data_IF_150326989424
#
_entry.id   IF_150326989424
#
_cell.length_a   1.000
_cell.length_b   1.000
_cell.length_c   1.000
_cell.angle_alpha   90.00
_cell.angle_beta   90.00
_cell.angle_gamma   90.00
#
_symmetry.space_group_name_H-M   'P 1'
#
loop_
_entity.id
_entity.type
_entity.pdbx_description
1 polymer ?
#
# COMPACT_ATOMS: atom_id res chain seq x y z
N UNK A 1 8.76 1.71 -15.92
CA UNK A 1 9.85 2.81 -16.21
C UNK A 1 9.94 3.28 -14.57
N UNK A 2 10.75 3.40 -14.11
CA UNK A 2 11.25 3.98 -12.68
C UNK A 2 10.23 4.99 -12.16
N UNK A 3 9.68 4.74 -11.55
CA UNK A 3 8.12 5.61 -10.76
C UNK A 3 8.59 5.82 -9.31
N UNK A 4 9.28 5.54 -8.75
CA UNK A 4 10.11 6.31 -6.94
C UNK A 4 11.18 6.67 -7.34
N UNK A 5 11.22 7.92 -6.52
CA UNK A 5 12.45 8.61 -6.23
C UNK A 5 12.92 8.68 -4.95
N UNK A 6 14.13 8.05 -4.25
CA UNK A 6 15.01 8.67 -3.06
C UNK A 6 15.92 9.58 -3.47
N UNK A 7 16.04 10.52 -2.28
CA UNK A 7 16.83 11.40 -1.80
C UNK A 7 16.96 11.69 -0.63
N UNK A 8 18.22 12.40 -0.74
CA UNK A 8 18.50 13.49 0.62
C UNK A 8 18.22 14.84 0.81
N UNK A 9 17.72 16.16 1.16
CA UNK A 9 17.60 17.31 0.90
C UNK A 9 18.26 18.02 1.99
N UNK A 10 17.98 19.16 1.86
CA UNK A 10 18.75 19.92 2.65
C UNK A 10 20.04 19.74 3.91
N UNK A 11 20.98 19.56 2.62
CA UNK A 11 22.40 19.09 3.41
C UNK A 11 21.91 17.64 4.16
N UNK A 12 21.62 17.29 3.33
CA UNK A 12 21.20 15.71 3.60
C UNK A 12 21.04 15.31 5.15
N UNK A 13 19.56 16.33 5.36
CA UNK A 13 19.47 16.22 7.01
C UNK A 13 18.00 15.98 6.72
N UNK A 14 17.16 15.28 5.63
CA UNK A 14 16.07 14.81 5.72
C UNK A 14 15.49 13.97 3.82
N UNK A 15 14.93 13.10 4.71
CA UNK A 15 15.07 12.15 3.47
C UNK A 15 13.31 12.78 2.46
N UNK A 16 13.63 13.05 1.21
CA UNK A 16 12.67 12.87 0.32
C UNK A 16 12.27 11.87 0.08
N UNK A 17 11.37 11.39 -0.45
CA UNK A 17 10.62 10.33 -1.60
C UNK A 17 9.47 10.77 -1.90
N UNK A 18 9.23 10.69 -3.59
CA UNK A 18 8.48 10.59 -4.30
C UNK A 18 7.93 10.25 -5.07
N UNK A 19 6.96 9.55 -5.59
CA UNK A 19 6.05 8.17 -6.42
C UNK A 19 5.36 8.75 -6.96
N UNK A 20 5.28 8.54 -8.12
CA UNK A 20 4.22 8.34 -9.35
C UNK A 20 3.52 6.66 -9.19
N UNK A 21 2.49 6.93 -8.61
CA UNK A 21 1.12 5.44 -8.06
C UNK A 21 0.75 4.96 -9.21
N UNK A 22 0.55 6.37 -10.34
CA UNK A 22 -0.69 6.19 -11.19
C UNK A 22 -1.08 4.40 -11.96
N UNK A 23 0.12 3.72 -12.49
CA UNK A 23 -0.07 2.92 -13.03
C UNK A 23 -0.38 1.49 -11.69
N UNK A 24 -0.28 1.62 -10.53
CA UNK A 24 -0.35 0.68 -9.58
C UNK A 24 -1.48 1.07 -9.03
N UNK A 25 -2.49 2.11 -8.88
CA UNK A 25 -4.08 2.43 -8.49
C UNK A 25 -4.46 2.27 -9.72
N UNK A 26 -4.32 2.02 -10.53
CA UNK A 26 -5.28 1.66 -12.06
C UNK A 26 -5.31 0.19 -11.99
N UNK A 27 -4.12 -0.42 -11.53
CA UNK A 27 -4.29 -1.92 -12.06
C UNK A 27 -5.36 -2.43 -10.50
N UNK A 28 -5.09 -1.70 -9.43
CA UNK A 28 -5.91 -1.83 -8.02
C UNK A 28 -7.40 -1.62 -8.70
N UNK A 29 -7.71 -0.63 -8.92
CA UNK A 29 -8.90 0.34 -9.53
C UNK A 29 -9.62 -1.12 -10.18
N UNK A 30 -9.20 -1.15 -11.32
CA UNK A 30 -9.42 -2.53 -12.61
C UNK A 30 -9.93 -3.69 -11.79
N UNK A 31 -8.69 -4.56 -10.64
CA UNK A 31 -9.07 -5.37 -10.24
C UNK A 31 -10.23 -5.62 -9.30
N UNK A 32 -10.20 -4.77 -8.66
CA UNK A 32 -11.65 -4.96 -7.18
C UNK A 32 -12.84 -4.01 -7.78
N UNK A 33 -12.94 -3.10 -8.95
CA UNK A 33 -14.14 -2.36 -9.74
C UNK A 33 -14.61 -1.48 -9.25
N UNK A 34 -13.47 -0.44 -8.10
CA UNK A 34 -13.54 0.41 -7.34
C UNK A 34 -14.15 1.44 -8.24
N UNK A 35 -15.64 1.90 -7.19
CA UNK A 35 -16.16 2.94 -7.45
C UNK A 35 -15.34 4.32 -7.21
N UNK A 36 -14.98 5.42 -7.59
CA UNK A 36 -14.48 6.92 -7.88
C UNK A 36 -13.78 6.58 -6.63
N UNK A 37 -14.49 7.02 -5.41
CA UNK A 37 -14.64 7.06 -4.38
C UNK A 37 -13.61 6.21 -3.24
N UNK A 38 -14.18 5.16 -3.54
CA UNK A 38 -13.42 3.82 -2.87
C UNK A 38 -11.83 3.79 -3.83
N UNK A 39 -11.72 4.14 -4.83
CA UNK A 39 -10.46 4.38 -5.50
C UNK A 39 -9.65 4.85 -4.85
N UNK A 40 -10.42 6.45 -4.64
CA UNK A 40 -9.37 7.57 -4.38
C UNK A 40 -8.68 7.18 -2.67
N UNK A 41 -9.72 6.24 -1.98
CA UNK A 41 -9.04 6.36 -0.47
C UNK A 41 -7.96 5.13 -0.80
N UNK A 42 -8.13 4.39 -1.43
CA UNK A 42 -7.69 2.61 -1.66
C UNK A 42 -6.40 3.60 -2.34
N UNK A 43 -6.36 3.95 -2.96
CA UNK A 43 -5.09 4.48 -4.30
C UNK A 43 -3.89 5.62 -3.31
N UNK A 44 -4.86 6.42 -2.34
CA UNK A 44 -4.35 7.18 -1.36
C UNK A 44 -3.33 6.35 -0.31
N UNK A 45 -3.95 5.34 0.31
CA UNK A 45 -3.59 3.95 1.24
C UNK A 45 -2.17 3.54 0.58
N UNK A 46 -2.66 2.68 -0.76
CA UNK A 46 -1.97 1.87 -1.46
C UNK A 46 0.06 2.98 -1.80
N UNK A 47 -0.25 3.99 -2.29
CA UNK A 47 0.48 5.22 -2.54
C UNK A 47 0.94 5.66 -1.31
N UNK A 48 0.67 5.77 -0.25
CA UNK A 48 1.51 6.00 1.03
C UNK A 48 2.43 4.64 1.65
N UNK A 49 1.77 3.30 1.64
CA UNK A 49 2.22 2.00 1.26
C UNK A 49 3.03 1.78 0.37
N UNK A 50 3.46 2.40 -0.43
CA UNK A 50 4.33 2.66 -1.49
C UNK A 50 5.68 3.34 -0.65
N UNK A 51 5.80 4.04 -0.21
CA UNK A 51 6.51 5.03 0.04
C UNK A 51 7.04 4.28 1.50
N UNK A 52 6.10 3.71 2.66
CA UNK A 52 6.65 2.66 3.85
C UNK A 52 7.82 1.39 3.05
N UNK A 53 7.60 0.97 1.82
CA UNK A 53 7.81 -0.48 1.50
C UNK A 53 9.27 -0.10 0.71
N UNK A 54 9.26 1.02 0.19
CA UNK A 54 10.33 1.68 -0.16
C UNK A 54 11.68 1.94 1.09
N UNK A 55 11.05 1.91 2.31
CA UNK A 55 12.10 2.35 3.75
C UNK A 55 12.63 0.26 4.08
N UNK A 56 11.89 0.09 3.39
CA UNK A 56 12.53 -1.51 3.56
C UNK A 56 13.96 -1.98 3.46
N UNK A 57 14.70 -2.06 3.93
CA UNK A 57 16.11 -2.11 4.16
C UNK A 57 16.61 -3.97 3.78
N UNK A 58 15.72 -4.36 4.09
CA UNK A 58 15.81 -6.24 3.74
C UNK A 58 15.51 -6.57 2.21
N UNK A 59 15.88 -7.31 1.76
CA UNK A 59 15.81 -8.50 0.58
C UNK A 59 14.50 -9.04 0.94
N UNK A 60 14.06 -9.91 1.87
CA UNK A 60 13.03 -10.87 2.57
C UNK A 60 12.35 -9.75 3.12
N UNK A 61 12.57 -8.40 3.55
CA UNK A 61 11.42 -7.44 3.94
C UNK A 61 9.90 -7.43 3.49
N UNK A 62 8.88 -7.39 4.44
CA UNK A 62 7.58 -7.21 4.20
C UNK A 62 6.90 -6.33 5.17
N UNK A 63 6.10 -5.64 4.52
CA UNK A 63 5.43 -4.47 5.31
C UNK A 63 3.84 -4.83 4.65
N UNK A 64 3.00 -4.55 5.93
CA UNK A 64 1.72 -4.81 6.11
C UNK A 64 0.49 -3.25 6.94
N UNK A 65 -0.33 -3.23 6.18
CA UNK A 65 -1.12 -2.28 6.62
C UNK A 65 -2.83 -3.03 7.21
N UNK A 66 -3.03 -2.98 8.15
CA UNK A 66 -4.64 -3.11 8.24
C UNK A 66 -5.27 -1.83 8.90
N UNK A 67 -5.62 -0.88 7.95
CA UNK A 67 -6.84 -0.05 8.33
C UNK A 67 -8.23 -0.39 8.35
N UNK A 68 -8.94 -0.02 9.97
CA UNK A 68 -10.38 -0.78 10.32
C UNK A 68 -10.81 0.38 10.54
N UNK A 69 -12.24 0.86 10.25
CA UNK A 69 -12.66 1.96 10.39
C UNK A 69 -14.38 1.39 10.75
N UNK A 70 -14.66 1.93 11.21
CA UNK A 70 -16.89 1.90 11.98
C UNK A 70 -17.49 3.11 10.94
N UNK A 71 -17.03 3.35 9.69
CA UNK A 71 -17.13 4.23 8.59
C UNK A 71 -17.42 3.98 7.38
N UNK A 72 -18.19 4.15 6.44
CA UNK A 72 -17.90 3.64 5.31
C UNK A 72 -17.25 3.12 4.59
N UNK A 73 -15.72 3.43 4.55
CA UNK A 73 -14.73 2.52 4.33
C UNK A 73 -14.42 0.99 4.93
N UNK A 74 -15.36 0.62 5.74
CA UNK A 74 -15.17 -0.44 6.57
C UNK A 74 -13.17 -1.05 6.86
N UNK A 75 -12.94 -1.73 5.91
CA UNK A 75 -11.37 -1.70 5.77
C UNK A 75 -10.38 -2.13 4.91
N UNK A 76 -9.25 -1.19 5.05
CA UNK A 76 -8.05 -1.42 3.91
C UNK A 76 -7.19 -2.64 4.13
N UNK A 77 -6.77 -3.29 3.30
CA UNK A 77 -5.66 -4.07 3.79
C UNK A 77 -4.66 -3.95 2.97
N UNK A 78 -3.05 -3.77 2.93
CA UNK A 78 -2.16 -3.57 1.81
C UNK A 78 -0.91 -4.31 2.39
N UNK A 79 -0.24 -5.11 1.57
CA UNK A 79 1.16 -5.61 1.73
C UNK A 79 1.79 -5.19 0.79
N UNK A 80 3.08 -4.89 1.35
CA UNK A 80 4.41 -4.54 0.16
C UNK A 80 5.71 -5.30 0.64
N UNK A 81 6.37 -4.78 -0.24
CA UNK A 81 7.62 -5.86 -0.14
C UNK A 81 8.93 -4.76 -0.72
N UNK A 82 9.93 -5.27 -0.26
CA UNK A 82 11.22 -4.58 -0.15
C UNK A 82 11.45 -4.37 -2.16
N UNK A 83 10.85 -5.27 -3.06
CA UNK A 83 11.23 -5.38 -4.25
C UNK A 83 10.07 -3.99 -4.50
N UNK A 84 9.16 -3.19 -3.91
CA UNK A 84 8.03 -2.77 -4.29
C UNK A 84 6.74 -3.12 -5.24
N UNK A 85 6.50 -4.79 -4.81
CA UNK A 85 5.49 -5.55 -5.28
C UNK A 85 4.46 -5.26 -4.21
N UNK A 86 3.01 -3.99 -4.86
CA UNK A 86 2.44 -4.14 -3.89
C UNK A 86 0.65 -4.71 -4.07
N UNK A 87 0.21 -5.32 -3.01
CA UNK A 87 -1.16 -5.95 -3.44
C UNK A 87 -2.04 -5.03 -2.20
N UNK A 88 -3.64 -5.40 -2.43
CA UNK A 88 -4.22 -4.52 -1.23
C UNK A 88 -5.51 -4.49 -1.69
N UNK A 89 -6.28 -4.69 -1.11
CA UNK A 89 -7.99 -4.37 -1.13
C UNK A 89 -8.69 -3.40 0.04
N UNK A 90 -9.69 -2.73 -0.53
CA UNK A 90 -11.10 -1.83 0.61
C UNK A 90 -12.17 -2.82 0.50
N UNK A 91 -12.74 -2.67 1.73
CA UNK A 91 -13.70 -3.37 2.22
C UNK A 91 -14.91 -3.38 1.12
N UNK A 92 -15.20 -1.73 0.93
CA UNK A 92 -16.40 -1.34 0.59
C UNK A 92 -15.58 -0.36 -0.78
N UNK A 93 -15.90 -1.75 -1.99
CA UNK A 93 -15.81 -1.37 -3.04
C UNK A 93 -16.23 -0.54 -3.76
N UNK A 94 -17.70 0.25 -3.30
CA UNK A 94 -18.69 1.24 -4.26
C UNK A 94 -18.85 2.03 -3.55
N UNK A 95 -18.75 2.70 -2.43
CA UNK A 95 -18.40 3.91 -1.70
C UNK A 95 -19.24 5.06 -2.69
N UNK A 96 -19.82 5.65 -2.20
CA UNK A 96 -20.61 7.18 -2.86
C UNK A 96 -19.72 8.83 -2.53
N UNK A 97 -19.40 9.06 -3.65
CA UNK A 97 -18.72 10.48 -3.65
C UNK A 97 -19.28 11.29 -2.60
N UNK A 98 -18.52 12.44 -2.33
CA UNK A 98 -18.22 13.64 -1.29
C UNK A 98 -18.84 12.63 0.25
N UNK A 99 -18.39 12.32 0.48
CA UNK A 99 -18.22 11.95 2.21
C UNK A 99 -17.12 12.77 2.62
N UNK A 100 -17.46 12.83 3.85
CA UNK A 100 -17.00 13.51 4.83
C UNK A 100 -15.77 12.66 5.22
N UNK A 101 -15.16 12.51 5.96
CA UNK A 101 -13.48 12.30 6.51
C UNK A 101 -14.46 11.38 8.08
N UNK A 102 -15.11 12.06 8.19
CA UNK A 102 -15.76 11.52 9.68
C UNK A 102 -16.64 9.86 9.05
N UNK A 103 -17.78 10.44 8.20
CA UNK A 103 -18.79 9.67 7.57
C UNK A 103 -17.90 8.34 7.03
N UNK A 104 -16.65 8.57 6.30
CA UNK A 104 -15.57 7.73 5.57
C UNK A 104 -15.02 6.90 6.80
N UNK A 105 -14.43 6.95 7.54
CA UNK A 105 -13.96 6.20 8.65
C UNK A 105 -14.22 6.41 9.99
N UNK A 106 -15.28 7.04 10.27
CA UNK A 106 -16.03 6.82 11.48
C UNK A 106 -15.03 7.74 12.69
N UNK A 107 -15.45 6.84 13.82
CA UNK A 107 -15.00 7.58 15.19
C UNK A 107 -13.95 6.64 15.83
N UNK A 108 -14.25 5.10 15.50
CA UNK A 108 -13.60 4.28 16.54
C UNK A 108 -12.62 3.27 15.66
N UNK A 109 -12.32 4.24 14.37
CA UNK A 109 -11.23 3.34 13.37
C UNK A 109 -9.73 3.28 14.36
N UNK A 110 -8.82 2.04 13.06
CA UNK A 110 -7.56 1.68 13.47
C UNK A 110 -6.29 1.83 12.38
N UNK A 111 -5.34 2.12 12.66
CA UNK A 111 -4.66 2.16 11.51
C UNK A 111 -3.38 1.04 12.33
N UNK A 112 -2.83 -0.11 11.40
CA UNK A 112 -1.69 -1.13 12.27
C UNK A 112 -1.11 -1.42 10.88
N UNK A 113 0.14 -0.98 11.54
CA UNK A 113 1.09 -1.59 10.77
C UNK A 113 2.26 -2.53 10.89
N UNK A 114 2.81 -3.64 10.17
CA UNK A 114 3.25 -4.81 10.67
C UNK A 114 4.49 -4.67 9.45
N UNK A 115 5.85 -4.88 10.27
CA UNK A 115 7.20 -4.57 9.57
C UNK A 115 7.58 -6.07 9.99
N UNK A 116 7.92 -7.17 8.91
CA UNK A 116 8.72 -8.28 9.21
C UNK A 116 9.98 -8.14 8.38
N UNK A 117 11.12 -8.60 8.81
CA UNK A 117 12.34 -8.00 8.68
C UNK A 117 13.17 -10.00 7.93
N UNK A 118 12.26 -10.51 8.25
CA UNK A 118 12.68 -12.05 8.20
C UNK A 118 13.62 -12.97 8.95
N UNK A 119 13.31 -12.10 10.08
CA UNK A 119 15.19 -12.70 10.61
C UNK A 119 14.21 -12.46 12.27
N UNK A 120 13.64 -11.56 12.42
CA UNK A 120 13.70 -10.66 13.94
C UNK A 120 11.89 -11.28 14.12
N UNK A 121 11.58 -10.91 15.44
CA UNK A 121 9.50 -10.57 15.51
C UNK A 121 9.43 -9.44 14.79
N UNK A 122 8.03 -9.72 14.06
CA UNK A 122 7.53 -8.54 13.41
C UNK A 122 7.65 -7.44 14.19
N UNK A 123 7.87 -6.34 13.67
CA UNK A 123 7.31 -4.93 14.72
C UNK A 123 6.53 -4.83 14.53
N UNK A 124 5.20 -4.20 15.23
CA UNK A 124 3.69 -3.97 14.87
C UNK A 124 3.83 -2.14 15.51
N UNK A 125 2.82 -1.79 15.26
CA UNK A 125 2.70 -0.01 15.08
C UNK A 125 1.16 0.20 15.02
N UNK A 126 0.38 0.73 15.57
CA UNK A 126 -0.90 1.03 15.64
C UNK A 126 -1.10 2.48 16.54
N UNK A 127 -2.23 3.13 15.52
CA UNK A 127 -2.76 4.31 16.29
C UNK A 127 -3.79 4.04 15.85
N UNK A 128 -5.11 4.84 16.40
CA UNK A 128 -6.61 5.27 16.36
C UNK A 128 -6.04 6.46 15.27
N UNK A 129 -7.31 6.35 14.53
CA UNK A 129 -7.62 7.26 12.99
C UNK A 129 -8.19 8.63 13.83
N UNK A 130 -7.57 9.01 12.71
CA UNK A 130 -8.03 11.03 13.53
C UNK A 130 -9.10 11.14 13.00
N UNK A 131 -10.04 11.95 14.08
CA UNK A 131 -11.44 12.03 13.74
C UNK A 131 -11.99 12.82 12.59
N UNK A 132 -11.12 13.53 12.57
CA UNK A 132 -11.57 14.71 10.95
C UNK A 132 -10.40 14.37 9.78
N UNK A 133 -9.47 13.38 9.73
CA UNK A 133 -8.54 13.07 9.26
C UNK A 133 -8.67 12.20 7.79
N UNK A 134 -7.98 12.26 6.87
CA UNK A 134 -7.73 11.32 5.49
C UNK A 134 -7.10 9.98 6.02
N UNK A 135 -6.49 10.09 5.07
CA UNK A 135 -5.46 8.54 4.91
C UNK A 135 -4.03 9.17 5.20
N UNK A 136 -3.72 10.94 4.71
CA UNK A 136 -2.58 11.38 4.81
C UNK A 136 -2.45 11.58 6.31
N UNK A 137 -3.34 11.92 7.71
CA UNK A 137 -3.48 12.35 8.72
C UNK A 137 -3.16 11.18 9.52
N UNK A 138 -3.61 9.80 8.97
CA UNK A 138 -3.29 8.49 9.56
C UNK A 138 -2.17 8.16 9.89
N UNK A 139 -1.68 8.62 8.56
CA UNK A 139 0.22 7.77 8.36
C UNK A 139 0.80 9.42 8.97
N UNK A 140 0.18 10.25 9.69
CA UNK A 140 1.37 11.01 10.03
C UNK A 140 1.45 10.95 11.39
N UNK A 141 -0.09 10.39 11.74
CA UNK A 141 -0.07 10.45 13.20
C UNK A 141 0.37 8.74 13.82
N UNK A 142 0.21 7.84 12.91
CA UNK A 142 0.88 6.66 13.07
C UNK A 142 2.74 6.66 13.10
N UNK A 143 3.33 7.78 12.02
CA UNK A 143 4.69 8.35 12.23
C UNK A 143 5.06 8.99 14.17
N UNK A 144 3.97 9.74 14.04
CA UNK A 144 4.05 10.40 15.44
C UNK A 144 4.27 9.21 16.90
N UNK A 145 2.69 8.32 16.64
CA UNK A 145 2.62 8.01 17.96
C UNK A 145 3.61 6.67 17.67
N UNK A 146 3.96 5.51 16.82
CA UNK A 146 4.78 4.72 16.61
C UNK A 146 6.07 4.46 16.20
N UNK A 147 6.42 5.45 15.27
CA UNK A 147 7.71 5.67 14.95
C UNK A 147 8.77 6.74 15.76
N UNK A 148 7.89 7.78 16.27
CA UNK A 148 8.21 8.58 16.71
C UNK A 148 9.07 9.67 15.85
N UNK A 149 8.77 9.52 14.60
CA UNK A 149 9.86 9.86 13.20
C UNK A 149 8.62 11.17 13.01
N UNK A 150 8.91 12.85 13.01
CA UNK A 150 8.16 13.84 12.13
C UNK A 150 8.16 13.41 10.84
N UNK A 151 7.12 12.65 10.09
CA UNK A 151 7.07 12.68 9.08
C UNK A 151 5.90 13.21 7.85
N UNK A 152 6.10 14.22 7.35
CA UNK A 152 5.53 14.66 6.64
C UNK A 152 4.75 13.81 5.26
N UNK A 153 3.49 13.19 4.87
CA UNK A 153 3.36 13.12 3.89
C UNK A 153 2.11 13.36 3.03
N UNK A 154 2.03 13.54 1.28
CA UNK A 154 0.75 13.87 1.22
C UNK A 154 0.88 12.50 -0.11
N UNK A 155 -0.30 12.47 -0.33
CA UNK A 155 -0.61 11.60 -1.61
C UNK A 155 -1.96 12.04 -2.10
N UNK A 156 -2.27 11.91 -3.63
CA UNK A 156 -3.17 12.01 -4.46
C UNK A 156 -3.86 11.52 -5.43
N UNK A 157 -4.90 10.82 -5.42
CA UNK A 157 -5.61 10.72 -6.82
C UNK A 157 -6.75 11.39 -7.40
N UNK A 158 -6.36 11.59 -8.54
CA UNK A 158 -7.32 12.12 -9.48
C UNK A 158 -7.89 11.53 -10.36
N UNK A 159 -8.90 12.07 -10.62
CA UNK A 159 -9.74 11.34 -12.22
C UNK A 159 -9.91 12.79 -13.39
N UNK A 160 -10.18 12.20 -14.38
CA UNK A 160 -10.80 12.64 -15.43
C UNK A 160 -12.45 12.97 -15.42
N UNK A 161 -12.74 13.72 -16.77
CA UNK A 161 -14.45 13.92 -16.83
C UNK A 161 -15.36 12.77 -16.68
N UNK A 162 -14.19 11.54 -17.34
CA UNK A 162 -15.07 10.41 -17.30
C UNK A 162 -14.88 9.25 -15.91
N UNK A 163 -13.99 9.78 -15.12
CA UNK A 163 -13.86 9.08 -14.06
C UNK A 163 -12.93 7.72 -14.19
N UNK A 164 -11.84 8.09 -15.21
CA UNK A 164 -10.48 7.45 -15.35
C UNK A 164 -9.42 7.88 -14.34
N UNK A 165 -8.61 7.01 -13.74
CA UNK A 165 -7.87 8.05 -12.85
C UNK A 165 -6.61 8.01 -13.81
N UNK A 166 -6.60 9.61 -13.96
CA UNK A 166 -5.36 10.45 -14.59
C UNK A 166 -3.36 10.57 -13.67
N UNK A 167 -4.17 10.72 -12.85
CA UNK A 167 -2.89 11.01 -11.93
C UNK A 167 -3.01 9.75 -10.22
N UNK A 168 -2.13 9.37 -9.79
CA UNK A 168 -1.35 8.74 -8.63
C UNK A 168 -0.46 9.35 -7.84
N UNK A 169 -0.16 9.87 -6.83
CA UNK A 169 1.06 9.87 -6.34
C UNK A 169 1.06 10.40 -4.84
N UNK A 170 2.97 10.13 -4.19
CA UNK A 170 2.87 10.05 -2.74
C UNK A 170 3.84 11.20 -2.80
N UNK A 171 3.83 11.98 -1.96
CA UNK A 171 5.16 12.55 -1.72
C UNK A 171 5.29 12.24 0.13
N UNK A 172 6.41 12.07 0.62
CA UNK A 172 7.22 12.19 2.00
C UNK A 172 8.15 12.58 2.46
N UNK A 173 8.17 13.49 3.62
CA UNK A 173 9.45 13.92 3.60
C UNK A 173 9.55 13.62 5.23
N UNK A 174 10.99 13.06 5.61
CA UNK A 174 11.14 12.92 6.60
C UNK A 174 12.55 13.15 7.53
N UNK A 175 12.71 14.39 8.53
CA UNK A 175 13.91 14.61 9.06
C UNK A 175 14.71 13.31 9.42
N UNK A 176 16.06 13.59 9.45
CA UNK A 176 16.85 12.37 9.98
C UNK A 176 16.76 12.73 11.32
N UNK A 177 17.29 11.99 12.39
CA UNK A 177 17.50 11.92 13.40
C UNK A 177 18.38 13.09 13.89
N UNK A 178 17.97 13.68 14.74
CA UNK A 178 19.09 15.02 14.87
C UNK A 178 19.49 16.06 13.86
N UNK A 179 17.70 16.43 12.87
CA UNK A 179 18.17 17.00 12.15
C UNK A 179 18.19 18.57 13.06
N UNK A 180 18.45 19.92 12.75
CA UNK A 180 18.43 21.37 13.45
C UNK A 180 16.55 21.43 13.02
N UNK A 181 16.37 22.47 14.36
CA UNK A 181 15.27 22.73 14.36
C UNK A 181 14.58 23.85 13.19
N UNK A 182 15.59 24.67 12.56
CA UNK A 182 15.57 25.23 11.31
C UNK A 182 15.16 24.15 10.40
N UNK A 183 15.29 22.92 10.15
CA UNK A 183 15.60 22.38 9.31
C UNK A 183 14.09 21.65 9.18
N UNK A 184 13.49 21.07 10.71
CA UNK A 184 12.57 20.95 10.41
C UNK A 184 10.98 22.11 10.47
N UNK A 185 11.33 22.72 10.61
CA UNK A 185 10.57 23.96 10.48
C UNK A 185 10.26 24.03 9.04
N UNK A 186 11.24 24.29 7.73
CA UNK A 186 11.65 24.14 6.77
C UNK A 186 10.53 23.09 6.19
N UNK A 187 10.64 21.85 6.46
CA UNK A 187 9.67 20.47 6.18
C UNK A 187 8.70 20.80 6.49
N UNK A 188 7.97 21.49 8.15
CA UNK A 188 6.73 21.96 7.87
C UNK A 188 5.81 22.80 7.21
N UNK A 189 7.09 23.96 6.78
CA UNK A 189 6.36 24.56 5.50
C UNK A 189 6.25 24.24 4.24
N UNK A 190 6.34 23.58 3.88
CA UNK A 190 6.24 22.77 2.52
C UNK A 190 4.90 22.88 2.16
N UNK A 191 4.49 23.10 1.12
CA UNK A 191 3.33 22.68 0.35
C UNK A 191 3.32 21.51 -0.23
N UNK A 192 3.32 20.40 0.32
CA UNK A 192 3.46 19.02 -0.50
C UNK A 192 2.28 19.09 -1.26
N UNK A 193 1.41 19.20 -1.51
CA UNK A 193 0.36 19.30 -2.44
C UNK A 193 0.94 19.80 -3.32
N UNK A 194 0.95 21.39 -3.56
CA UNK A 194 1.49 21.92 -5.25
C UNK A 194 2.72 21.16 -5.42
N UNK A 195 3.59 20.01 -4.51
CA UNK A 195 4.60 19.76 -5.11
C UNK A 195 4.44 18.67 -6.01
N UNK A 196 2.74 17.62 -5.26
CA UNK A 196 2.36 16.34 -6.37
C UNK A 196 1.96 16.98 -7.38
N UNK A 197 1.17 18.51 -7.33
CA UNK A 197 0.80 18.56 -9.03
C UNK A 197 2.06 19.23 -9.85
N UNK A 198 3.12 19.38 -9.39
CA UNK A 198 4.37 19.48 -10.30
C UNK A 198 4.53 17.64 -10.69
N UNK A 199 4.69 16.93 -9.43
CA UNK A 199 4.91 15.46 -10.15
C UNK A 199 4.64 14.95 -11.63
N UNK A 200 3.12 15.50 -11.38
CA UNK A 200 1.82 15.36 -11.98
C UNK A 200 2.29 16.12 -13.75
N UNK A 201 2.73 16.95 -13.24
CA UNK A 201 2.95 17.73 -14.70
C UNK A 201 4.37 17.45 -15.43
N UNK A 202 5.14 16.78 -14.35
CA UNK A 202 7.21 17.10 -14.52
C UNK A 202 7.70 16.59 -14.56
N UNK A 203 7.39 15.07 -14.03
CA UNK A 203 7.53 13.96 -13.33
C UNK A 203 8.39 14.07 -11.69
N UNK A 204 8.83 12.45 -11.30
CA UNK A 204 9.46 12.69 -9.80
C UNK A 204 11.25 13.06 -9.80
N UNK A 205 11.47 13.06 -11.04
CA UNK A 205 13.29 13.38 -10.53
C UNK A 205 13.25 15.28 -11.25
N UNK A 206 12.51 15.55 -11.86
CA UNK A 206 12.19 17.13 -12.22
C UNK A 206 11.94 17.93 -11.08
N UNK A 207 10.79 17.45 -10.27
CA UNK A 207 10.43 17.78 -8.68
C UNK A 207 11.66 17.81 -7.94
N UNK A 208 12.45 16.47 -7.90
CA UNK A 208 12.94 16.66 -6.68
C UNK A 208 14.62 17.48 -7.21
N UNK A 209 14.58 18.02 -8.48
CA UNK A 209 15.80 18.26 -8.55
C UNK A 209 16.10 20.12 -8.94
N UNK A 210 14.48 20.16 -9.27
CA UNK A 210 14.34 21.75 -9.33
C UNK A 210 14.37 22.74 -7.87
N UNK A 211 12.86 21.49 -7.18
CA UNK A 211 12.18 22.26 -5.98
C UNK A 211 13.33 21.95 -4.61
N UNK A 212 14.14 21.32 -4.74
CA UNK A 212 15.21 20.92 -3.09
C UNK A 212 16.77 21.48 -4.12
N UNK A 213 17.64 22.14 -3.70
CA UNK A 213 19.05 21.94 -3.78
C UNK A 213 19.49 20.75 -3.20
N UNK A 214 19.44 19.43 -3.92
CA UNK A 214 19.58 18.04 -3.67
C UNK A 214 20.87 17.90 -3.95
N UNK A 215 21.65 17.35 -3.09
CA UNK A 215 22.91 17.14 -3.04
C UNK A 215 22.78 15.79 -4.32
N UNK A 216 22.65 16.31 -5.47
CA UNK A 216 22.87 15.29 -6.46
C UNK A 216 22.83 14.01 -6.61
N UNK A 217 22.92 13.72 -5.35
CA UNK A 217 22.33 11.77 -5.07
C UNK A 217 21.40 11.40 -5.03
N UNK A 218 20.63 11.45 -6.32
CA UNK A 218 19.49 10.27 -6.08
C UNK A 218 19.94 8.66 -5.73
N UNK A 219 19.53 8.08 -4.46
CA UNK A 219 19.80 7.12 -3.40
C UNK A 219 19.34 5.96 -4.83
N UNK A 220 18.26 6.04 -5.09
CA UNK A 220 17.47 4.94 -5.63
C UNK A 220 16.33 5.67 -6.80
N UNK A 221 15.70 4.81 -7.48
CA UNK A 221 15.04 4.97 -8.61
C UNK A 221 14.79 3.53 -8.71
N UNK A 222 13.15 2.90 -8.68
CA UNK A 222 12.61 2.20 -8.73
C UNK A 222 11.03 1.91 -9.18
N UNK A 223 10.51 0.83 -8.88
CA UNK A 223 9.51 0.74 -10.04
C UNK A 223 8.52 0.00 -9.08
N UNK A 224 7.39 0.72 -8.36
CA UNK A 224 6.43 0.16 -7.46
C UNK A 224 5.35 -0.72 -8.51
N UNK A 225 5.09 -1.68 -8.59
CA UNK A 225 4.08 -2.54 -9.20
C UNK A 225 3.05 -3.15 -8.79
N UNK A 226 1.77 -3.69 -8.99
CA UNK A 226 0.69 -4.35 -8.44
C UNK A 226 1.16 -5.95 -8.87
N UNK A 227 1.62 -6.30 -7.80
CA UNK A 227 1.73 -8.06 -7.93
C UNK A 227 1.29 -8.50 -6.17
N UNK A 228 0.12 -9.58 -6.84
CA UNK A 228 0.09 -10.74 -6.12
C UNK A 228 0.83 -11.78 -6.07
N UNK A 229 1.62 -11.99 -4.53
CA UNK A 229 2.45 -13.46 -4.52
C UNK A 229 0.95 -14.59 -4.62
N UNK A 230 0.04 -14.50 -4.16
CA UNK A 230 -1.14 -15.85 -4.40
C UNK A 230 -0.54 -16.16 -6.14
N UNK A 231 -1.33 -17.81 -6.54
CA UNK A 231 -1.14 -18.54 -7.68
C UNK A 231 -1.73 -20.41 -6.95
N UNK A 232 -2.07 -20.47 -8.17
CA UNK A 232 -2.78 -21.60 -8.06
C UNK A 232 -1.61 -22.83 -7.88
N UNK A 233 0.06 -22.80 -8.04
CA UNK A 233 0.54 -23.27 -7.49
C UNK A 233 0.87 -23.07 -5.85
N UNK A 234 1.12 -22.13 -5.62
CA UNK A 234 1.45 -21.48 -3.88
C UNK A 234 -0.02 -22.13 -3.40
N UNK A 235 -1.20 -22.24 -3.94
CA UNK A 235 -2.92 -22.02 -3.15
C UNK A 235 -2.62 -23.75 -2.89
N UNK A 236 -2.33 -24.83 -4.22
CA UNK A 236 -1.93 -26.15 -4.11
C UNK A 236 -1.01 -26.39 -2.79
N UNK A 237 -0.19 -26.12 -2.56
CA UNK A 237 0.75 -26.35 -0.65
C UNK A 237 -0.09 -26.43 -0.38
N UNK A 238 -0.76 -24.86 -0.19
CA UNK A 238 -1.37 -24.78 1.19
C UNK A 238 -2.64 -25.87 1.12
N UNK A 239 -3.56 -26.29 -0.42
CA UNK A 239 -4.12 -27.42 0.23
C UNK A 239 -3.85 -29.19 0.43
N UNK A 240 -2.21 -29.13 0.28
CA UNK A 240 -1.34 -30.18 0.65
C UNK A 240 -1.61 -30.25 2.03
N UNK A 241 -1.19 -28.82 2.79
CA UNK A 241 -1.02 -29.12 4.12
C UNK A 241 -2.10 -29.17 4.71
N UNK A 242 -3.54 -29.01 3.88
CA UNK A 242 -4.78 -29.04 4.86
C UNK A 242 -5.20 -30.59 5.26
N UNK A 243 -4.35 -31.48 3.93
CA UNK A 243 -4.78 -32.68 3.75
C UNK A 243 -5.63 -33.10 3.03
N UNK A 244 -5.48 -34.56 2.47
CA UNK A 244 -5.88 -35.91 1.27
C UNK A 244 -7.86 -35.48 1.61
N UNK A 245 -7.93 -35.90 2.81
CA UNK A 245 -9.39 -36.01 3.43
C UNK A 245 -10.19 -35.00 3.63
N UNK A 246 -9.69 -33.96 4.38
CA UNK A 246 -10.29 -32.43 4.29
C UNK A 246 -10.78 -32.50 2.85
N UNK A 247 -10.03 -32.12 2.01
CA UNK A 247 -9.48 -31.85 0.39
C UNK A 247 -11.11 -32.59 -0.18
N UNK A 248 -11.10 -33.42 -0.14
CA UNK A 248 -12.11 -34.61 -1.03
C UNK A 248 -13.12 -34.17 -0.41
N UNK A 249 -13.29 -33.91 1.03
CA UNK A 249 -14.90 -33.86 1.62
C UNK A 249 -15.33 -32.07 1.01
N UNK A 250 -14.45 -31.22 1.01
CA UNK A 250 -14.82 -29.93 0.49
C UNK A 250 -15.13 -30.29 -0.64
N UNK A 251 -14.53 -30.80 -1.84
CA UNK A 251 -14.80 -30.80 -2.96
C UNK A 251 -16.39 -31.35 -3.07
N UNK A 252 -16.33 -32.63 -2.48
CA UNK A 252 -17.53 -33.73 -2.61
C UNK A 252 -18.92 -33.07 -2.10
N UNK A 253 -18.81 -31.89 -0.80
CA UNK A 253 -19.74 -31.33 -0.43
C UNK A 253 -20.30 -30.09 -1.42
N UNK A 254 -18.87 -29.35 -2.31
CA UNK A 254 -19.55 -28.22 -2.75
C UNK A 254 -19.11 -28.01 -4.14
N UNK A 255 -18.59 -29.14 -4.77
CA UNK A 255 -18.47 -29.54 -6.06
C UNK A 255 -17.18 -29.51 -6.66
N UNK A 256 -16.72 -28.23 -6.22
CA UNK A 256 -15.03 -27.86 -5.70
C UNK A 256 -14.80 -27.24 -4.88
N UNK A 257 -13.50 -26.84 -4.61
CA UNK A 257 -12.76 -26.47 -3.61
C UNK A 257 -12.49 -25.45 -4.05
N UNK A 258 -12.98 -24.07 -3.74
CA UNK A 258 -13.25 -22.37 -4.41
C UNK A 258 -12.28 -21.66 -2.99
N UNK A 259 -11.29 -21.20 -3.64
CA UNK A 259 -10.60 -19.94 -2.77
C UNK A 259 -10.14 -18.68 -3.50
N UNK A 260 -11.08 -17.66 -2.61
CA UNK A 260 -11.09 -16.41 -3.17
C UNK A 260 -9.38 -15.55 -2.49
N UNK A 261 -8.86 -14.97 -3.42
CA UNK A 261 -7.83 -14.30 -3.04
C UNK A 261 -8.61 -12.60 -2.74
N UNK A 262 -8.28 -12.24 -1.49
CA UNK A 262 -8.97 -10.94 -1.46
C UNK A 262 -8.17 -10.10 -1.79
N UNK A 263 -6.73 -10.37 -1.90
CA UNK A 263 -5.54 -9.05 -1.90
C UNK A 263 -5.23 -8.79 -3.96
N UNK A 264 -6.15 -9.54 -4.55
CA UNK A 264 -5.92 -9.10 -6.70
C UNK A 264 -7.73 -9.54 -6.54
N UNK A 265 -8.50 -9.87 -6.27
CA UNK A 265 -9.89 -10.34 -6.28
C UNK A 265 -9.96 -11.10 -7.36
N UNK A 266 -9.29 -12.67 -7.20
CA UNK A 266 -8.69 -13.89 -8.31
C UNK A 266 -9.23 -15.12 -7.64
N UNK A 267 -10.22 -15.59 -8.55
CA UNK A 267 -10.66 -16.69 -7.64
C UNK A 267 -10.13 -18.37 -8.20
N UNK A 268 -9.63 -19.30 -7.55
CA UNK A 268 -9.08 -20.17 -7.71
C UNK A 268 -10.13 -21.28 -7.67
N UNK A 269 -9.92 -22.35 -8.42
CA UNK A 269 -10.97 -23.86 -8.06
C UNK A 269 -10.30 -24.76 -8.56
N UNK A 270 -10.80 -25.49 -7.74
CA UNK A 270 -9.87 -26.86 -7.49
C UNK A 270 -11.02 -28.24 -7.65
N UNK A 271 -10.84 -28.79 -8.24
CA UNK A 271 -11.87 -29.88 -8.82
C UNK A 271 -10.99 -31.41 -8.05
N UNK A 272 -11.71 -32.65 -8.38
CA UNK A 272 -11.56 -33.96 -7.86
C UNK A 272 -10.40 -34.24 -9.03
N UNK A 273 -9.97 -33.92 -10.11
CA UNK A 273 -9.04 -34.22 -10.90
C UNK A 273 -7.90 -33.21 -10.30
N UNK A 274 -7.90 -32.34 -9.83
CA UNK A 274 -6.45 -31.73 -9.33
C UNK A 274 -6.41 -32.23 -7.74
N UNK A 275 -7.31 -32.68 -7.08
CA UNK A 275 -6.81 -33.42 -5.75
C UNK A 275 -6.03 -35.41 -6.12
N UNK A 276 -6.60 -35.74 -7.44
CA UNK A 276 -5.90 -36.71 -7.77
C UNK A 276 -4.44 -35.97 -8.39
N UNK A 277 -4.14 -35.13 -8.66
CA UNK A 277 -2.80 -35.24 -9.27
C UNK A 277 -2.23 -34.37 -7.91
N UNK A 278 -3.03 -34.00 -6.77
CA UNK A 278 -1.91 -33.49 -5.25
C UNK A 278 -1.37 -34.12 -4.43
N UNK A 279 -2.71 -35.81 -4.36
CA UNK A 279 -2.33 -36.74 -3.70
C UNK A 279 -2.23 -37.68 -4.54
N UNK A 280 -1.25 -37.84 -5.33
CA UNK A 280 -1.42 -39.31 -6.76
C UNK A 280 -1.48 -40.48 -5.72
N UNK A 281 -2.11 -41.30 -6.17
CA UNK A 281 -2.14 -42.93 -5.42
C UNK A 281 -1.17 -43.46 -5.96
N UNK A 282 -0.04 -43.78 -4.72
CA UNK A 282 1.13 -44.76 -4.92
C UNK A 282 0.32 -46.14 -4.80
N UNK A 283 0.89 -46.12 -6.55
CA UNK A 283 0.36 -47.96 -6.84
C UNK A 283 1.79 -48.79 -5.68
N UNK A 284 0.96 -49.32 -4.70
CA UNK A 284 1.62 -50.50 -3.88
C UNK A 284 2.08 -51.56 -4.26
#
# INVERSE_FOLDING_TARGET
MKNLLRTLIYDSQVSLTISDTTELVKEGIKRHRLSQESARVFGEAISAMTFMSACLKNAVGEISLSLKSDGACDEIAISGNQNLFMRGYIGNTQMEGGMSALNMFGTGGSLTIIRDDGYSRPFVGSCALPQNGGVDEAFEEYFRISEQLPTRIKTSVEFDEKGECVFAGVIAVQPLPFAPLATQEKVQALDLASLLEKVKAQGTAAVAEETFDSDKRVWEERAAKYKCNCSRRYLSRVLVSLGEPQLRQIIQEDGAARIHCHYCNTDYEFTEEDADHLFPKTDK
#
